data_IF_675403617750
#
_entry.id   IF_675403617750
#
_cell.length_a   1.000
_cell.length_b   1.000
_cell.length_c   1.000
_cell.angle_alpha   90.00
_cell.angle_beta   90.00
_cell.angle_gamma   90.00
#
_symmetry.space_group_name_H-M   'P 1'
#
loop_
_entity.id
_entity.type
_entity.pdbx_description
1 polymer ?
#
# COMPACT_ATOMS: atom_id res chain seq x y z
N UNK A 1 18.29 -6.02 -23.05
CA UNK A 1 18.45 -6.56 -21.73
C UNK A 1 18.19 -5.68 -20.79
N UNK A 2 17.51 -4.26 -20.59
CA UNK A 2 16.45 -3.45 -19.88
C UNK A 2 15.35 -3.09 -19.63
N UNK A 3 14.62 -3.88 -20.78
CA UNK A 3 13.25 -4.35 -20.56
C UNK A 3 12.40 -5.50 -19.64
N UNK A 4 12.65 -6.50 -20.00
CA UNK A 4 12.73 -7.76 -18.90
C UNK A 4 12.77 -7.54 -17.29
N UNK A 5 13.79 -6.46 -16.75
CA UNK A 5 14.20 -6.32 -15.89
C UNK A 5 12.91 -5.13 -15.37
N UNK A 6 12.49 -4.37 -16.27
CA UNK A 6 11.39 -3.48 -15.54
C UNK A 6 9.41 -4.31 -15.68
N UNK A 7 9.43 -5.29 -16.59
CA UNK A 7 8.44 -6.08 -16.72
C UNK A 7 8.10 -6.44 -15.23
N UNK A 8 9.40 -7.79 -14.76
CA UNK A 8 9.13 -8.20 -13.63
C UNK A 8 8.67 -7.70 -12.49
N UNK A 9 9.35 -6.27 -12.09
CA UNK A 9 8.60 -5.15 -11.41
C UNK A 9 7.79 -4.56 -11.66
N UNK A 10 7.16 -4.34 -12.57
CA UNK A 10 5.81 -3.99 -12.85
C UNK A 10 4.66 -4.90 -12.48
N UNK A 11 5.24 -6.23 -13.16
CA UNK A 11 4.21 -7.32 -12.62
C UNK A 11 3.98 -7.93 -11.19
N UNK A 12 4.84 -7.56 -10.58
CA UNK A 12 4.66 -7.28 -8.90
C UNK A 12 4.22 -6.59 -8.38
N UNK A 13 4.42 -4.61 -8.53
CA UNK A 13 3.97 -4.29 -8.08
C UNK A 13 1.97 -4.37 -8.78
N UNK A 14 1.91 -5.13 -9.81
CA UNK A 14 0.78 -5.24 -10.18
C UNK A 14 0.11 -6.62 -9.33
N UNK A 15 0.59 -6.90 -8.72
CA UNK A 15 0.66 -8.22 -8.18
C UNK A 15 0.03 -8.07 -6.46
N UNK A 16 1.08 -6.90 -6.19
CA UNK A 16 0.86 -6.17 -4.78
C UNK A 16 -0.70 -5.11 -4.65
N UNK A 17 -1.10 -4.47 -5.37
CA UNK A 17 -2.30 -3.95 -5.69
C UNK A 17 -3.31 -4.99 -6.08
N UNK A 18 -3.05 -6.30 -6.54
CA UNK A 18 -4.37 -7.54 -6.70
C UNK A 18 -4.19 -7.90 -5.42
N UNK A 19 -3.49 -8.13 -4.53
CA UNK A 19 -3.14 -8.53 -2.60
C UNK A 19 -4.02 -7.46 -2.01
N UNK A 20 -3.65 -6.23 -2.37
CA UNK A 20 -4.16 -5.42 -1.38
C UNK A 20 -5.82 -4.91 -1.70
N UNK A 21 -6.39 -5.28 -2.93
CA UNK A 21 -8.06 -5.09 -3.62
C UNK A 21 -8.25 -6.75 -2.64
N UNK A 22 -7.87 -7.77 -3.03
CA UNK A 22 -8.44 -9.08 -2.09
C UNK A 22 -8.68 -9.16 -0.84
N UNK A 23 -7.49 -8.36 -0.10
CA UNK A 23 -7.76 -8.26 1.33
C UNK A 23 -8.64 -7.12 1.44
N UNK A 24 -9.09 -5.98 0.87
CA UNK A 24 -9.97 -4.78 0.98
C UNK A 24 -11.57 -5.10 0.72
N UNK A 25 -11.60 -6.88 0.38
CA UNK A 25 -12.77 -7.29 0.27
C UNK A 25 -13.47 -7.78 1.32
N UNK A 26 -12.38 -8.54 2.36
CA UNK A 26 -13.09 -8.75 3.82
C UNK A 26 -13.48 -7.19 4.29
N UNK A 27 -15.08 -7.68 5.42
CA UNK A 27 -15.49 -6.45 5.91
C UNK A 27 -14.27 -5.86 6.98
N UNK A 28 -14.82 -4.86 7.52
CA UNK A 28 -14.03 -3.67 8.33
C UNK A 28 -12.58 -3.89 8.09
N UNK A 29 -11.98 -3.69 6.76
CA UNK A 29 -10.45 -3.90 5.94
C UNK A 29 -10.56 -2.88 5.07
N UNK A 30 -10.02 -1.61 5.62
CA UNK A 30 -10.08 -0.37 4.64
C UNK A 30 -7.85 -0.13 4.13
N UNK A 31 -7.88 -0.47 3.23
CA UNK A 31 -6.67 -0.30 2.63
C UNK A 31 -6.05 0.39 1.62
N UNK A 32 -4.32 1.17 1.94
CA UNK A 32 -4.26 2.45 1.63
C UNK A 32 -2.41 1.93 1.12
N UNK A 33 -2.20 2.30 -0.04
CA UNK A 33 -0.87 1.81 -0.25
C UNK A 33 -0.41 2.85 -1.22
N UNK A 34 0.90 3.03 -0.69
CA UNK A 34 1.90 3.75 -1.40
C UNK A 34 2.90 3.64 -1.66
N UNK A 35 3.78 4.11 -3.15
CA UNK A 35 4.98 3.12 -3.51
C UNK A 35 5.39 4.48 -4.18
N UNK A 36 6.87 4.50 -3.85
CA UNK A 36 7.40 5.57 -4.09
C UNK A 36 8.93 4.95 -4.75
N UNK A 37 8.22 5.10 -6.16
CA UNK A 37 9.77 4.72 -6.66
C UNK A 37 10.38 6.11 -7.98
N UNK A 38 11.43 6.03 -7.80
CA UNK A 38 12.44 7.26 -8.22
C UNK A 38 11.74 8.55 -7.92
N UNK A 39 11.20 8.98 -6.95
CA UNK A 39 10.25 10.52 -6.30
C UNK A 39 9.19 10.30 -7.25
N UNK A 40 8.49 9.43 -8.04
CA UNK A 40 7.38 9.43 -8.15
C UNK A 40 6.38 8.66 -7.46
N UNK A 41 5.27 9.20 -7.08
CA UNK A 41 4.54 8.03 -6.10
C UNK A 41 3.46 7.53 -7.03
N UNK A 42 3.15 6.27 -6.40
CA UNK A 42 1.80 5.57 -6.94
C UNK A 42 1.18 5.25 -5.79
N UNK A 43 -0.53 5.72 -5.66
CA UNK A 43 -1.22 5.16 -4.96
C UNK A 43 -2.83 4.30 -4.82
N UNK A 44 -2.73 3.26 -4.53
CA UNK A 44 -4.01 2.76 -4.15
C UNK A 44 -5.03 3.08 -2.98
N UNK A 45 -6.47 2.74 -2.96
CA UNK A 45 -7.02 2.65 -1.91
C UNK A 45 -8.05 2.29 -2.22
N UNK A 46 -8.62 0.58 -1.16
CA UNK A 46 -9.59 -0.11 -1.52
C UNK A 46 -10.64 0.74 -1.42
N UNK A 47 -11.43 1.80 -0.45
CA UNK A 47 -12.81 2.61 -0.75
C UNK A 47 -12.10 4.12 -1.10
N UNK A 48 -13.13 4.85 -2.00
CA UNK A 48 -13.76 5.83 -2.57
C UNK A 48 -14.15 7.03 -1.67
N UNK A 49 -13.76 7.00 -0.21
CA UNK A 49 -13.98 8.06 0.75
C UNK A 49 -12.95 9.16 0.76
N UNK A 50 -13.31 9.97 0.77
CA UNK A 50 -12.79 11.38 0.47
C UNK A 50 -11.65 11.63 1.66
N UNK A 51 -11.89 11.20 3.19
CA UNK A 51 -11.40 11.17 4.05
C UNK A 51 -10.68 10.08 4.13
N UNK A 52 -10.29 8.58 3.90
CA UNK A 52 -9.36 7.44 3.47
C UNK A 52 -8.39 7.64 2.25
N UNK A 53 -6.75 7.35 2.52
CA UNK A 53 -6.34 7.39 4.23
C UNK A 53 -6.15 8.56 5.16
N UNK A 54 -6.59 8.37 6.37
CA UNK A 54 -6.18 9.22 7.25
C UNK A 54 -4.55 9.43 6.62
N UNK A 55 -4.11 11.04 7.00
CA UNK A 55 -2.67 11.26 6.32
C UNK A 55 -2.20 10.58 7.48
N UNK A 56 -0.38 9.92 7.12
CA UNK A 56 0.39 9.37 7.29
C UNK A 56 0.81 10.20 9.37
N UNK A 57 0.89 11.33 9.43
CA UNK A 57 0.65 11.95 10.85
C UNK A 57 -1.11 11.69 11.35
N UNK A 58 -2.03 11.61 11.05
CA UNK A 58 -3.21 11.43 11.71
C UNK A 58 -3.27 9.92 11.85
N UNK A 59 -2.60 8.96 11.37
CA UNK A 59 -2.41 7.71 11.89
C UNK A 59 -1.64 7.50 13.10
N UNK A 60 -0.85 8.25 12.82
CA UNK A 60 0.50 7.91 14.26
C UNK A 60 -0.46 8.60 15.20
N UNK A 61 -1.15 9.31 15.19
CA UNK A 61 -1.98 9.70 16.39
C UNK A 61 -3.24 8.70 16.66
N UNK A 62 -3.50 8.17 16.24
CA UNK A 62 -5.03 7.54 16.00
C UNK A 62 -4.47 6.10 17.02
N UNK A 63 -6.08 5.84 17.79
CA UNK A 63 -5.89 4.71 18.68
C UNK A 63 -6.61 3.79 18.40
N UNK A 64 -6.30 2.42 18.48
CA UNK A 64 -5.12 1.98 19.25
C UNK A 64 -3.62 2.65 18.59
N UNK A 65 -2.94 2.73 19.32
CA UNK A 65 -1.31 2.97 18.60
C UNK A 65 -1.52 2.38 17.41
N UNK A 66 -0.96 2.46 16.11
CA UNK A 66 -0.58 2.12 14.88
C UNK A 66 0.77 0.84 15.28
N UNK A 67 0.58 0.10 14.66
CA UNK A 67 1.73 -1.01 14.94
C UNK A 67 2.18 -0.80 13.21
N UNK A 68 3.13 -0.31 13.40
CA UNK A 68 4.47 -0.36 11.90
C UNK A 68 5.25 -1.28 12.00
N UNK A 69 5.61 -2.34 10.81
CA UNK A 69 6.08 -3.29 10.29
C UNK A 69 6.78 -2.67 9.56
N UNK A 70 8.32 -3.00 9.78
CA UNK A 70 9.67 -2.79 9.18
C UNK A 70 9.87 -3.56 8.27
N UNK A 71 10.76 -3.83 7.23
CA UNK A 71 11.39 -4.77 6.51
C UNK A 71 11.93 -5.71 7.31
N UNK A 72 13.02 -5.29 8.44
CA UNK A 72 13.51 -6.42 9.05
C UNK A 72 12.69 -7.09 10.36
N UNK A 73 11.46 -6.52 10.22
CA UNK A 73 10.31 -7.17 11.17
C UNK A 73 9.28 -8.61 9.52
N UNK A 74 10.13 -8.37 8.85
CA UNK A 74 9.55 -9.53 7.83
C UNK A 74 10.55 -10.75 7.43
N UNK A 75 10.27 -11.74 8.11
CA UNK A 75 11.48 -13.19 7.92
C UNK A 75 11.05 -13.94 6.80
#
# INVERSE_FOLDING_TARGET
KKKKKNEGLNRRKDTLIKKAYELGEFDGIDIALIICKNGRYTTYRSRDHLSWPLSIAEIQTAYPLPKNILPEDIE
#
